data_IF_969140142038
#
_entry.id   IF_969140142038
#
_cell.length_a   1.000
_cell.length_b   1.000
_cell.length_c   1.000
_cell.angle_alpha   90.00
_cell.angle_beta   90.00
_cell.angle_gamma   90.00
#
_symmetry.space_group_name_H-M   'P 1'
#
loop_
_entity.id
_entity.type
_entity.pdbx_description
1 polymer ?
#
# COMPACT_ATOMS: atom_id res chain seq x y z
N UNK A 1 -12.15 12.10 11.30
CA UNK A 1 -12.97 12.99 10.33
C UNK A 1 -13.20 12.37 8.93
N UNK A 2 -14.47 12.22 9.26
CA UNK A 2 -15.82 11.54 8.03
C UNK A 2 -15.46 12.26 6.73
N UNK A 3 -14.89 11.72 5.68
CA UNK A 3 -14.83 12.71 3.77
C UNK A 3 -15.86 11.76 3.44
N UNK A 4 -16.90 12.50 3.04
CA UNK A 4 -18.06 11.95 2.22
C UNK A 4 -17.63 12.61 0.59
N UNK A 5 -17.43 11.91 -0.06
CA UNK A 5 -17.54 12.17 -1.63
C UNK A 5 -18.55 11.66 -2.26
N UNK A 6 -19.60 12.37 -2.96
CA UNK A 6 -20.94 12.54 -3.67
C UNK A 6 -20.86 11.16 -4.63
N UNK A 7 -19.48 10.12 -4.75
CA UNK A 7 -19.88 9.57 -5.89
C UNK A 7 -18.96 8.03 -5.59
N UNK A 8 -18.68 7.97 -4.30
CA UNK A 8 -18.46 6.76 -3.07
C UNK A 8 -19.27 6.21 -2.34
N UNK A 9 -19.50 4.73 -2.70
CA UNK A 9 -21.18 4.22 -1.94
C UNK A 9 -20.26 4.15 -0.61
N UNK A 10 -20.76 4.86 0.34
CA UNK A 10 -20.31 4.68 1.80
C UNK A 10 -19.31 5.41 2.28
N UNK A 11 -18.83 4.79 3.43
CA UNK A 11 -17.97 6.00 4.37
C UNK A 11 -16.43 6.10 3.33
N UNK A 12 -15.86 7.03 3.71
CA UNK A 12 -13.99 6.74 3.45
C UNK A 12 -13.24 6.79 4.40
N UNK A 13 -12.38 5.40 4.58
CA UNK A 13 -12.09 5.02 5.95
C UNK A 13 -10.61 5.41 5.59
N UNK A 14 -9.81 6.30 6.36
CA UNK A 14 -8.45 6.84 5.95
C UNK A 14 -7.61 5.62 6.84
N UNK A 15 -6.66 4.75 5.75
CA UNK A 15 -5.78 4.05 6.71
C UNK A 15 -4.27 4.58 6.64
N UNK A 16 -4.21 5.64 5.86
CA UNK A 16 -2.79 6.30 5.51
C UNK A 16 -3.24 8.34 5.38
N UNK A 17 -2.43 8.60 6.12
CA UNK A 17 -2.51 10.41 5.77
C UNK A 17 -1.21 10.69 5.60
N UNK A 18 -0.59 11.47 4.16
CA UNK A 18 0.85 11.88 3.76
C UNK A 18 0.93 12.72 3.23
N UNK A 19 1.80 14.06 2.77
CA UNK A 19 2.00 15.09 1.90
C UNK A 19 2.56 14.99 1.00
N UNK A 20 2.61 15.60 -0.46
CA UNK A 20 3.36 15.65 -1.30
C UNK A 20 3.02 16.98 -1.80
N UNK A 21 4.15 17.63 -2.43
CA UNK A 21 4.29 19.26 -2.48
C UNK A 21 3.64 19.95 -2.25
N UNK A 22 3.07 20.56 -2.38
CA UNK A 22 1.72 21.64 -1.93
C UNK A 22 -0.02 20.93 -1.55
N UNK A 23 0.36 19.81 -1.40
CA UNK A 23 -1.06 18.96 -1.30
C UNK A 23 -1.34 17.84 -0.25
N UNK A 24 -2.05 17.63 0.91
CA UNK A 24 -2.33 16.86 1.64
C UNK A 24 -3.35 15.56 0.96
N UNK A 25 -2.78 14.66 1.60
CA UNK A 25 -3.80 12.85 0.70
C UNK A 25 -3.99 12.22 2.07
N UNK A 26 -5.21 12.19 1.47
CA UNK A 26 -5.42 10.80 2.32
C UNK A 26 -6.35 9.86 1.53
N UNK A 27 -5.89 8.51 1.96
CA UNK A 27 -5.91 7.04 1.44
C UNK A 27 -6.46 6.23 2.00
N UNK A 28 -7.88 5.59 1.90
CA UNK A 28 -8.92 4.49 1.46
C UNK A 28 -7.53 3.36 1.09
N UNK A 29 -7.24 2.74 1.40
CA UNK A 29 -6.90 1.73 0.85
C UNK A 29 -7.47 0.41 0.10
N UNK A 30 -8.92 0.80 0.32
CA UNK A 30 -9.96 -0.13 -0.44
C UNK A 30 -10.09 0.72 -1.58
N UNK A 31 -10.23 1.73 -1.67
CA UNK A 31 -10.82 2.69 -2.61
C UNK A 31 -10.19 3.52 -3.74
N UNK A 32 -9.52 4.46 -3.08
CA UNK A 32 -8.00 5.56 -3.75
C UNK A 32 -7.53 6.58 -2.56
N UNK A 33 -7.46 7.38 -3.21
CA UNK A 33 -6.59 9.01 -2.29
C UNK A 33 -7.87 9.79 -2.74
N UNK A 34 -7.90 10.43 -1.40
CA UNK A 34 -8.73 11.84 -1.69
C UNK A 34 -7.58 12.67 -1.14
N UNK A 35 -7.21 14.11 -1.78
CA UNK A 35 -6.33 15.10 -1.49
C UNK A 35 -7.48 16.27 -2.05
N UNK A 36 -6.44 17.54 -1.08
CA UNK A 36 -6.69 18.65 -1.23
C UNK A 36 -5.04 19.28 -1.57
N UNK A 37 -5.19 21.10 -2.49
CA UNK A 37 -4.66 21.98 -1.92
C UNK A 37 -4.15 22.08 -0.50
N UNK A 38 -3.17 22.27 0.01
CA UNK A 38 -2.87 22.94 1.53
C UNK A 38 -3.33 24.48 1.61
N UNK A 39 -2.83 24.82 0.24
CA UNK A 39 -3.17 26.24 0.10
C UNK A 39 -4.73 27.15 0.14
N UNK A 40 -5.42 25.89 -0.47
CA UNK A 40 -6.73 26.35 -0.46
C UNK A 40 -7.27 26.24 0.78
N UNK A 41 -7.05 25.46 1.80
CA UNK A 41 -7.60 25.73 3.30
C UNK A 41 -6.80 26.57 4.06
N UNK A 42 -6.38 27.55 3.71
CA UNK A 42 -5.65 28.93 4.40
C UNK A 42 -6.80 29.97 4.12
N UNK A 43 -7.60 29.96 2.76
CA UNK A 43 -8.61 30.91 2.44
C UNK A 43 -10.08 30.75 3.06
N UNK A 44 -10.65 31.65 2.96
CA UNK A 44 -12.37 31.78 3.31
C UNK A 44 -13.07 30.71 2.30
N UNK A 45 -12.41 30.18 1.55
CA UNK A 45 -12.89 29.45 0.36
C UNK A 45 -13.11 28.04 1.22
N UNK A 46 -14.48 27.55 0.45
CA UNK A 46 -14.22 26.18 0.27
C UNK A 46 -13.29 24.86 0.01
N UNK A 47 -12.65 24.42 0.34
CA UNK A 47 -11.96 23.65 0.32
C UNK A 47 -12.40 22.44 -0.71
N UNK A 48 -12.05 22.80 -1.86
CA UNK A 48 -12.13 21.25 -2.97
C UNK A 48 -11.69 19.97 -2.53
N UNK A 49 -12.20 18.83 -2.91
CA UNK A 49 -11.08 17.68 -2.96
C UNK A 49 -11.36 17.06 -4.15
N UNK A 50 -10.12 16.82 -4.48
CA UNK A 50 -10.01 15.64 -5.68
C UNK A 50 -9.66 14.04 -5.27
N UNK A 51 -10.70 13.23 -6.16
CA UNK A 51 -10.51 11.75 -5.88
C UNK A 51 -9.46 11.29 -6.90
N UNK A 52 -8.55 9.90 -6.15
CA UNK A 52 -7.42 9.74 -7.49
C UNK A 52 -8.38 7.85 -7.03
N UNK A 53 -8.84 7.09 -8.02
CA UNK A 53 -8.93 5.45 -8.00
C UNK A 53 -7.44 4.38 -7.29
N UNK A 54 -7.73 4.30 -6.81
CA UNK A 54 -6.20 2.93 -6.96
C UNK A 54 -6.32 2.65 -8.38
N UNK A 55 -4.99 1.67 -8.32
CA UNK A 55 -4.68 0.96 -9.56
C UNK A 55 -6.11 0.04 -10.15
N UNK A 56 -6.19 -0.11 -11.34
CA UNK A 56 -7.07 -1.06 -11.65
C UNK A 56 -6.99 -2.07 -11.62
N UNK A 57 -8.54 -3.20 -10.99
CA UNK A 57 -8.28 -4.34 -10.37
C UNK A 57 -8.17 -4.07 -8.87
N UNK A 58 -7.54 -3.00 -8.45
CA UNK A 58 -7.22 -2.94 -6.81
C UNK A 58 -8.18 -2.51 -6.00
N UNK A 59 -9.38 -1.98 -7.02
CA UNK A 59 -10.06 -1.63 -5.79
C UNK A 59 -11.30 -2.54 -4.80
N UNK A 60 -11.18 -2.86 -3.76
CA UNK A 60 -12.18 -3.46 -2.99
C UNK A 60 -13.75 -2.91 -3.33
N UNK A 61 -14.76 -4.14 -3.48
CA UNK A 61 -16.14 -3.53 -3.53
C UNK A 61 -16.30 -4.59 -2.88
N UNK A 62 -16.71 -3.79 -1.47
CA UNK A 62 -17.16 -4.39 -0.20
C UNK A 62 -18.15 -4.74 -0.23
N UNK A 63 -19.49 -4.39 -1.55
CA UNK A 63 -20.55 -4.69 -1.93
C UNK A 63 -20.85 -6.36 -3.03
N UNK A 64 -19.70 -6.39 -3.45
CA UNK A 64 -19.75 -7.72 -3.77
C UNK A 64 -19.42 -9.07 -2.98
N UNK A 65 -18.98 -8.52 -1.43
CA UNK A 65 -18.34 -10.38 -0.85
C UNK A 65 -19.10 -10.54 0.03
N UNK A 66 -18.84 -11.51 0.35
CA UNK A 66 -20.42 -12.62 0.99
C UNK A 66 -20.29 -12.06 2.71
N UNK A 67 -20.92 -11.96 2.78
CA UNK A 67 -21.65 -11.29 4.56
C UNK A 67 -20.85 -12.21 5.36
N UNK A 68 -20.29 -13.63 5.64
CA UNK A 68 -19.70 -14.43 6.65
C UNK A 68 -17.85 -14.13 6.05
N UNK A 69 -17.14 -13.84 4.99
CA UNK A 69 -15.95 -13.60 4.65
C UNK A 69 -15.64 -12.42 5.83
N UNK A 70 -14.88 -12.86 6.71
CA UNK A 70 -13.86 -11.80 7.78
C UNK A 70 -12.95 -10.94 6.78
N UNK A 71 -13.09 -10.09 6.66
CA UNK A 71 -12.14 -9.48 5.61
C UNK A 71 -10.79 -8.79 5.98
N UNK A 72 -9.59 -9.22 6.13
CA UNK A 72 -8.46 -8.85 6.78
C UNK A 72 -8.49 -7.95 6.44
N UNK A 73 -7.63 -6.32 7.49
CA UNK A 73 -7.48 -5.28 7.65
C UNK A 73 -6.66 -4.66 6.31
N UNK A 74 -7.06 -4.07 4.77
CA UNK A 74 -6.97 -3.38 3.73
C UNK A 74 -5.36 -3.38 4.21
N UNK A 75 -4.75 -2.57 5.32
CA UNK A 75 -3.89 -2.45 5.49
C UNK A 75 -2.39 -3.48 5.52
N UNK A 76 -3.06 -5.03 5.37
CA UNK A 76 -2.26 -6.36 5.56
C UNK A 76 -1.52 -6.48 4.45
N UNK A 77 -2.10 -5.91 2.96
CA UNK A 77 -1.51 -6.21 2.58
C UNK A 77 -0.86 -5.03 1.45
N UNK A 78 -1.20 -3.85 1.66
CA UNK A 78 -1.66 -2.99 0.80
C UNK A 78 -1.19 -1.30 1.53
N UNK A 79 -0.46 -0.67 1.29
CA UNK A 79 0.33 0.47 1.48
C UNK A 79 0.04 1.67 0.89
N UNK A 80 0.30 3.01 0.51
CA UNK A 80 0.34 4.27 -0.56
C UNK A 80 1.00 5.15 0.62
N UNK A 81 1.57 5.88 -0.29
CA UNK A 81 2.64 7.18 0.56
C UNK A 81 3.52 7.94 -0.31
N UNK A 82 4.57 8.51 -0.17
CA UNK A 82 5.39 9.45 -0.95
C UNK A 82 6.31 9.00 -0.63
N UNK A 83 7.39 8.15 -1.52
CA UNK A 83 9.03 8.09 -1.30
C UNK A 83 9.74 8.14 -2.91
N UNK A 84 10.70 8.72 -2.52
CA UNK A 84 12.15 8.82 -3.14
C UNK A 84 11.37 10.21 -4.23
N UNK A 85 10.19 11.00 -4.25
CA UNK A 85 9.67 11.95 -4.73
C UNK A 85 8.50 11.84 -5.81
N UNK A 86 7.75 10.21 -5.63
CA UNK A 86 6.97 10.09 -6.39
C UNK A 86 5.75 9.40 -5.26
N UNK A 87 4.65 9.45 -5.44
CA UNK A 87 3.50 8.88 -4.71
C UNK A 87 3.42 7.00 -5.30
N UNK A 88 3.41 6.33 -4.31
CA UNK A 88 3.31 4.79 -4.79
C UNK A 88 2.89 4.75 -4.10
N UNK A 89 2.01 3.09 -4.62
CA UNK A 89 1.18 2.57 -4.12
C UNK A 89 1.55 1.15 -4.09
N UNK A 90 1.56 -0.08 -3.50
CA UNK A 90 2.13 -0.93 -2.90
C UNK A 90 1.17 -2.60 -2.35
N UNK A 91 0.94 -3.39 -3.30
CA UNK A 91 0.23 -4.77 -3.17
C UNK A 91 0.64 -5.82 -2.76
N UNK A 92 0.89 -6.30 -1.80
CA UNK A 92 1.52 -7.67 -1.90
C UNK A 92 -0.30 -9.00 -2.32
N UNK A 93 0.00 -9.31 -3.61
CA UNK A 93 -1.10 -9.36 -4.42
C UNK A 93 -0.89 -11.42 -4.42
N UNK A 94 -2.14 -11.79 -3.10
CA UNK A 94 -2.45 -13.43 -3.08
C UNK A 94 -2.68 -13.97 -3.64
N UNK A 95 -2.29 -14.97 -4.51
CA UNK A 95 -3.57 -15.62 -5.82
C UNK A 95 -4.38 -16.75 -4.41
N UNK A 96 -5.87 -16.66 -4.52
CA UNK A 96 -6.52 -17.62 -3.77
C UNK A 96 -5.95 -19.66 -3.96
N UNK A 97 -5.76 -19.80 -4.94
CA UNK A 97 -4.97 -21.10 -5.23
C UNK A 97 -3.73 -21.26 -4.81
N UNK A 98 -2.67 -20.53 -4.88
CA UNK A 98 -1.26 -20.45 -4.44
C UNK A 98 -1.11 -19.22 -3.52
N UNK A 99 -1.03 -19.47 -2.01
CA UNK A 99 -0.41 -18.11 -0.86
C UNK A 99 1.01 -18.46 -1.28
N UNK A 100 1.67 -19.24 -1.29
CA UNK A 100 2.72 -19.61 -1.28
C UNK A 100 3.47 -18.33 -2.56
N UNK A 101 3.14 -18.13 -3.52
CA UNK A 101 3.36 -17.45 -4.86
C UNK A 101 2.45 -16.10 -4.14
N UNK A 102 2.88 -15.43 -3.31
CA UNK A 102 2.87 -14.05 -3.45
C UNK A 102 3.78 -13.24 -4.28
N UNK A 103 3.17 -12.19 -4.84
CA UNK A 103 3.73 -11.37 -5.73
C UNK A 103 3.54 -9.48 -4.80
N UNK A 104 4.94 -9.54 -5.02
CA UNK A 104 4.97 -7.40 -4.56
C UNK A 104 4.34 -6.97 -5.99
N UNK A 105 3.67 -6.37 -5.68
CA UNK A 105 3.38 -5.19 -6.83
C UNK A 105 3.41 -3.69 -6.47
N UNK A 106 3.79 -3.15 -7.46
CA UNK A 106 4.19 -1.80 -7.33
C UNK A 106 3.60 -0.97 -8.46
N UNK A 107 3.25 0.39 -7.73
CA UNK A 107 3.18 1.38 -8.93
C UNK A 107 3.06 2.80 -8.29
N UNK A 108 3.46 3.53 -9.69
CA UNK A 108 3.62 4.93 -9.06
C UNK A 108 2.82 5.92 -9.62
N UNK A 109 2.41 6.69 -9.21
CA UNK A 109 1.04 7.84 -9.54
C UNK A 109 1.56 8.87 -10.33
N UNK A 110 1.36 9.41 -11.61
CA UNK A 110 1.11 10.41 -12.31
C UNK A 110 -0.09 10.83 -11.84
N UNK A 111 0.96 12.19 -11.17
CA UNK A 111 -0.24 13.20 -10.59
C UNK A 111 -0.62 14.29 -11.70
N UNK A 112 -0.28 14.21 -12.49
CA UNK A 112 -0.71 15.21 -13.83
C UNK A 112 -2.25 14.72 -14.88
N UNK A 113 -2.22 13.73 -14.73
CA UNK A 113 -3.07 12.70 -15.54
C UNK A 113 -3.63 11.62 -14.59
N UNK A 114 -3.69 11.79 -13.01
CA UNK A 114 -4.05 10.89 -11.93
C UNK A 114 -4.04 9.53 -12.71
N UNK A 115 -3.08 9.19 -13.32
CA UNK A 115 -3.14 7.75 -13.26
C UNK A 115 -1.84 7.07 -12.57
N UNK A 116 -2.09 5.81 -12.43
CA UNK A 116 -1.22 4.84 -12.00
C UNK A 116 -0.21 3.58 -12.90
N UNK A 117 1.02 4.03 -12.77
CA UNK A 117 2.05 3.01 -13.85
C UNK A 117 2.54 2.23 -12.84
N UNK A 118 2.27 0.83 -13.75
CA UNK A 118 2.62 -0.07 -13.38
C UNK A 118 4.20 0.02 -13.16
N UNK A 119 5.26 -0.57 -11.73
CA UNK A 119 6.66 -0.88 -12.15
C UNK A 119 6.57 -2.24 -12.05
N UNK A 120 7.73 -2.73 -12.12
CA UNK A 120 8.30 -4.56 -12.14
C UNK A 120 7.79 -4.52 -11.06
N UNK A 121 7.23 -5.80 -10.96
CA UNK A 121 6.85 -6.29 -9.84
C UNK A 121 7.88 -8.09 -9.70
N UNK A 122 7.92 -8.06 -7.87
CA UNK A 122 8.88 -9.26 -7.45
C UNK A 122 7.86 -10.32 -7.01
N UNK A 123 8.50 -11.98 -6.95
CA UNK A 123 7.98 -12.87 -6.36
C UNK A 123 8.72 -12.66 -4.61
N UNK A 124 7.71 -12.82 -3.97
CA UNK A 124 8.05 -12.59 -3.02
C UNK A 124 9.53 -14.05 -2.36
N UNK A 125 9.31 -15.03 -3.17
CA UNK A 125 10.80 -15.95 -3.07
C UNK A 125 11.75 -15.63 -3.87
N UNK A 126 11.56 -14.70 -5.10
CA UNK A 126 12.62 -13.94 -5.18
C UNK A 126 13.45 -13.03 -4.58
N UNK A 127 12.50 -12.40 -3.97
CA UNK A 127 12.92 -11.09 -2.93
C UNK A 127 13.93 -11.73 -1.95
N UNK A 128 13.30 -12.62 -1.45
CA UNK A 128 14.27 -13.78 -0.52
C UNK A 128 15.76 -14.14 -1.13
N UNK A 129 15.41 -14.65 -2.32
CA UNK A 129 17.36 -14.82 -2.83
C UNK A 129 18.16 -14.39 -3.13
N UNK A 130 17.14 -12.83 -3.54
CA UNK A 130 18.49 -11.73 -3.44
C UNK A 130 19.20 -11.11 -2.52
N UNK A 131 18.50 -11.49 -1.04
CA UNK A 131 19.06 -10.95 0.56
C UNK A 131 19.63 -11.54 0.76
N UNK A 132 20.91 -12.03 0.25
CA UNK A 132 21.85 -12.67 0.88
C UNK A 132 22.29 -12.60 2.33
N UNK A 133 22.13 -11.27 3.32
CA UNK A 133 22.35 -10.89 4.55
C UNK A 133 21.70 -11.39 5.46
N UNK A 134 20.92 -12.42 5.22
CA UNK A 134 20.20 -13.38 6.29
C UNK A 134 20.33 -14.84 6.32
N UNK A 135 21.96 -15.28 6.42
CA UNK A 135 22.75 -16.66 6.90
C UNK A 135 21.58 -17.89 6.82
N UNK A 136 21.24 -18.48 6.30
CA UNK A 136 20.54 -19.84 6.99
C UNK A 136 19.13 -19.64 7.56
N UNK A 137 18.29 -18.96 7.58
CA UNK A 137 17.13 -18.84 8.09
C UNK A 137 16.27 -18.99 7.16
N UNK A 138 15.81 -20.02 7.23
CA UNK A 138 13.99 -20.68 6.39
C UNK A 138 12.90 -19.73 6.68
N UNK A 139 13.44 -18.12 6.47
CA UNK A 139 12.84 -17.27 6.32
C UNK A 139 11.76 -16.97 5.20
N UNK A 140 11.86 -17.82 4.44
CA UNK A 140 10.98 -17.59 2.90
C UNK A 140 9.97 -18.04 3.06
N UNK A 141 9.53 -19.23 4.41
CA UNK A 141 7.90 -19.72 4.97
C UNK A 141 7.53 -18.85 5.72
N UNK A 142 7.49 -17.44 5.82
CA UNK A 142 6.99 -16.61 6.62
C UNK A 142 5.89 -15.40 5.12
N UNK A 143 4.73 -15.47 5.72
CA UNK A 143 3.92 -14.76 4.68
C UNK A 143 4.34 -12.98 4.59
N UNK A 144 4.33 -12.48 3.74
CA UNK A 144 4.62 -11.41 3.39
C UNK A 144 3.65 -10.86 4.53
N UNK A 145 3.67 -9.31 5.43
CA UNK A 145 2.60 -8.31 5.81
C UNK A 145 3.11 -7.26 6.14
N UNK A 146 2.37 -6.22 6.02
CA UNK A 146 1.69 -4.94 6.32
C UNK A 146 3.36 -4.45 5.72
N UNK A 147 3.39 -4.20 4.45
CA UNK A 147 4.33 -2.99 3.61
C UNK A 147 4.18 -1.85 4.04
N UNK A 148 5.26 -1.37 4.53
CA UNK A 148 5.71 0.20 4.81
C UNK A 148 6.50 0.51 3.67
N UNK A 149 6.03 2.06 3.54
CA UNK A 149 7.30 2.81 2.32
C UNK A 149 8.09 3.39 3.15
N UNK A 150 9.40 3.22 2.70
CA UNK A 150 10.44 3.73 3.12
C UNK A 150 11.33 5.09 1.88
N UNK A 151 12.14 5.50 2.30
CA UNK A 151 12.43 6.59 1.64
C UNK A 151 12.85 6.26 -0.12
N UNK A 152 13.45 4.85 0.16
CA UNK A 152 14.11 4.57 -1.12
C UNK A 152 13.72 2.80 -0.96
N UNK A 153 12.96 2.39 -0.16
CA UNK A 153 12.92 1.09 -0.37
C UNK A 153 11.02 0.80 0.49
N UNK A 154 11.07 -0.59 0.39
CA UNK A 154 9.81 -0.77 0.71
C UNK A 154 10.32 -1.92 2.19
N UNK A 155 9.31 -1.93 2.94
CA UNK A 155 9.60 -3.03 4.32
C UNK A 155 8.70 -3.71 4.67
N UNK A 156 8.32 -4.94 4.68
CA UNK A 156 7.02 -6.26 4.69
C UNK A 156 7.68 -6.40 6.05
N UNK A 157 6.33 -6.41 6.93
CA UNK A 157 6.11 -7.14 8.19
C UNK A 157 5.82 -8.31 8.09
N UNK A 158 6.68 -9.33 9.14
CA UNK A 158 5.99 -10.68 9.50
C UNK A 158 5.18 -11.14 10.05
N UNK A 159 4.31 -11.32 10.07
CA UNK A 159 3.14 -12.32 11.12
C UNK A 159 3.42 -13.42 11.94
N UNK A 160 4.02 -13.03 12.82
CA UNK A 160 4.67 -14.62 13.88
C UNK A 160 3.82 -14.63 14.56
N UNK A 161 2.21 -14.41 14.27
CA UNK A 161 1.29 -15.46 15.30
C UNK A 161 1.62 -16.57 15.01
N UNK A 162 2.26 -17.47 15.51
CA UNK A 162 2.44 -18.61 16.45
C UNK A 162 4.05 -19.08 17.19
N UNK A 163 5.23 -18.50 17.52
CA UNK A 163 5.74 -18.95 18.10
C UNK A 163 5.79 -18.26 19.19
N UNK A 164 5.46 -19.66 20.43
CA UNK A 164 6.04 -19.23 21.94
C UNK A 164 7.06 -18.33 21.99
N UNK A 165 6.76 -17.27 22.87
CA UNK A 165 7.95 -16.68 23.71
C UNK A 165 8.64 -15.50 23.45
N UNK A 166 9.16 -15.44 22.38
CA UNK A 166 9.37 -13.95 21.94
C UNK A 166 8.77 -13.22 20.87
N UNK A 167 8.33 -11.93 21.07
CA UNK A 167 7.95 -11.23 19.68
C UNK A 167 9.62 -10.77 18.85
N UNK A 168 9.95 -11.41 17.76
CA UNK A 168 10.98 -10.61 17.48
C UNK A 168 10.13 -9.91 15.79
N UNK A 169 10.33 -8.72 15.58
CA UNK A 169 9.98 -8.27 14.56
C UNK A 169 10.90 -8.09 13.37
N UNK A 170 10.92 -9.18 12.57
CA UNK A 170 11.80 -8.66 11.65
C UNK A 170 11.26 -7.81 10.28
N UNK A 171 12.18 -7.33 9.78
CA UNK A 171 12.01 -5.76 9.02
C UNK A 171 12.79 -6.15 7.51
N UNK A 172 12.44 -6.39 6.56
CA UNK A 172 12.89 -6.63 5.11
C UNK A 172 13.17 -5.04 4.19
N UNK A 173 13.93 -4.71 4.11
CA UNK A 173 14.37 -3.90 3.50
C UNK A 173 14.89 -4.31 1.55
N UNK A 174 13.40 -3.35 1.09
CA UNK A 174 14.06 -3.71 -0.60
C UNK A 174 14.49 -2.67 -1.65
N UNK A 175 15.44 -2.75 -1.33
CA UNK A 175 16.70 -1.56 -2.45
C UNK A 175 15.79 -1.46 -3.84
N UNK A 176 15.71 -0.54 -4.13
CA UNK A 176 14.55 -0.03 -5.55
C UNK A 176 15.68 0.19 -6.05
N UNK A 177 16.08 -0.40 -7.58
CA UNK A 177 16.86 -0.72 -8.52
C UNK A 177 16.86 0.64 -8.67
N UNK A 178 17.68 2.06 -8.17
CA UNK A 178 18.14 2.95 -9.31
C UNK A 178 19.24 2.82 -10.37
N UNK A 179 18.64 2.81 -11.44
CA UNK A 179 19.75 2.98 -12.87
C UNK A 179 20.11 3.95 -12.56
N UNK A 180 21.57 4.64 -12.17
CA UNK A 180 21.79 6.11 -12.57
C UNK A 180 22.39 6.04 -13.99
#
# INVERSE_FOLDING_TARGET
MLLCFPHLCGPFNVGVTFSFQVKVFWADLSRGLAYCDRRAATGNSTVQFDFINLPYGYEIRIDELPEDESMEPPEMDRTVGCTGGCIKFICIDRPREHPDNAVLRFWTLDLTCKKWEAEESLLWKELWQNIDFMGNAKLWDVEPRYPVLMPDFCLVLQDMRHSRGSHVVGSLILRGSGRG
#
